data_IF_642034268065
#
_entry.id   IF_642034268065
#
_cell.length_a   1.000
_cell.length_b   1.000
_cell.length_c   1.000
_cell.angle_alpha   90.00
_cell.angle_beta   90.00
_cell.angle_gamma   90.00
#
_symmetry.space_group_name_H-M   'P 1'
#
loop_
_entity.id
_entity.type
_entity.pdbx_description
1 polymer ?
#
# COMPACT_ATOMS: atom_id res chain seq x y z
N UNK A 1 -11.25 13.51 -12.33
CA UNK A 1 -11.60 12.97 -11.21
C UNK A 1 -12.98 11.69 -11.65
N UNK A 2 -13.80 12.16 -12.29
CA UNK A 2 -14.73 11.08 -13.03
C UNK A 2 -14.02 9.84 -13.23
N UNK A 3 -13.09 9.81 -14.29
CA UNK A 3 -12.45 9.23 -14.87
C UNK A 3 -11.85 8.02 -14.26
N UNK A 4 -11.18 8.49 -12.89
CA UNK A 4 -10.29 7.52 -12.18
C UNK A 4 -11.74 7.00 -11.21
N UNK A 5 -12.90 7.22 -11.38
CA UNK A 5 -14.01 6.55 -10.58
C UNK A 5 -13.99 5.41 -11.09
N UNK A 6 -14.24 5.93 -12.37
CA UNK A 6 -14.37 4.43 -13.61
C UNK A 6 -13.15 3.30 -13.89
N UNK A 7 -12.01 3.79 -13.15
CA UNK A 7 -10.81 3.15 -13.55
C UNK A 7 -11.05 1.88 -12.51
N UNK A 8 -11.49 2.22 -10.93
CA UNK A 8 -11.76 1.61 -9.89
C UNK A 8 -12.75 0.66 -10.06
N UNK A 9 -13.77 1.02 -10.55
CA UNK A 9 -15.12 0.33 -10.74
C UNK A 9 -14.85 -0.50 -12.23
N UNK A 10 -13.73 0.20 -13.15
CA UNK A 10 -13.57 -1.30 -14.13
C UNK A 10 -12.69 -2.56 -13.30
N UNK A 11 -12.11 -1.74 -12.55
CA UNK A 11 -10.64 -3.29 -11.72
C UNK A 11 -12.13 -4.13 -11.37
N UNK A 12 -13.11 -3.46 -9.99
CA UNK A 12 -13.98 -4.81 -9.93
C UNK A 12 -14.99 -5.25 -10.60
N UNK A 13 -15.05 -4.91 -11.89
CA UNK A 13 -16.27 -5.51 -13.07
C UNK A 13 -15.40 -6.64 -13.54
N UNK A 14 -14.16 -6.50 -13.89
CA UNK A 14 -12.88 -7.34 -13.99
C UNK A 14 -12.80 -9.09 -13.59
N UNK A 15 -13.53 -8.82 -11.90
CA UNK A 15 -13.41 -9.78 -10.93
C UNK A 15 -11.92 -9.84 -10.53
N UNK A 16 -11.38 -8.99 -10.66
CA UNK A 16 -9.99 -9.02 -10.12
C UNK A 16 -10.51 -8.36 -8.54
N UNK A 17 -10.59 -9.07 -7.73
CA UNK A 17 -10.23 -9.28 -6.05
C UNK A 17 -9.49 -8.44 -6.03
N UNK A 18 -9.54 -6.82 -5.68
CA UNK A 18 -7.95 -6.30 -5.06
C UNK A 18 -7.66 -7.22 -3.76
N UNK A 19 -6.95 -8.75 -4.23
CA UNK A 19 -6.08 -9.22 -3.11
C UNK A 19 -5.33 -8.27 -3.23
N UNK A 20 -5.18 -8.12 -1.36
CA UNK A 20 -4.18 -7.05 -0.70
C UNK A 20 -3.14 -7.61 -1.38
N UNK A 21 -2.03 -7.25 -2.23
CA UNK A 21 -1.16 -7.26 -2.89
C UNK A 21 -0.17 -8.18 -2.11
N UNK A 22 0.03 -9.66 -2.24
CA UNK A 22 0.72 -10.40 -0.88
C UNK A 22 2.10 -9.54 -0.81
N UNK A 23 2.34 -8.99 0.53
CA UNK A 23 3.53 -8.42 0.75
C UNK A 23 4.30 -9.15 -0.19
N UNK A 24 5.05 -8.98 -0.72
CA UNK A 24 6.54 -9.68 -1.50
C UNK A 24 7.21 -10.24 -0.48
N UNK A 25 6.37 -11.53 0.12
CA UNK A 25 7.12 -11.84 1.89
C UNK A 25 8.69 -12.32 1.46
N UNK A 26 9.35 -11.91 0.61
CA UNK A 26 10.54 -12.06 0.46
C UNK A 26 11.28 -10.56 1.40
N UNK A 27 11.91 -11.15 2.25
CA UNK A 27 12.76 -9.66 2.86
C UNK A 27 14.05 -9.52 1.94
N UNK A 28 14.06 -8.99 1.34
CA UNK A 28 15.30 -8.24 0.97
C UNK A 28 16.10 -8.42 2.30
N UNK A 29 16.42 -9.73 2.12
CA UNK A 29 17.77 -9.60 3.51
C UNK A 29 18.64 -8.98 2.93
N UNK A 30 19.27 -8.28 3.76
CA UNK A 30 20.85 -7.66 3.47
C UNK A 30 22.01 -8.48 2.75
N UNK A 31 22.80 -7.84 2.60
CA UNK A 31 24.22 -7.78 1.93
C UNK A 31 24.28 -8.91 0.21
N UNK A 32 23.21 -8.42 -0.23
CA UNK A 32 22.77 -8.44 -2.05
C UNK A 32 22.04 -8.34 -2.70
N UNK A 33 21.56 -6.96 -2.99
CA UNK A 33 20.08 -7.03 -4.02
C UNK A 33 19.83 -8.17 -4.58
N UNK A 34 18.72 -9.05 -4.67
CA UNK A 34 18.71 -10.19 -5.12
C UNK A 34 17.69 -9.25 -6.81
N UNK A 35 18.67 -9.91 -7.71
CA UNK A 35 18.44 -9.52 -9.15
C UNK A 35 17.59 -9.94 -9.80
N UNK A 36 16.70 -10.32 -9.30
CA UNK A 36 15.23 -11.42 -9.31
C UNK A 36 13.93 -10.32 -9.79
N UNK A 37 14.50 -8.35 -8.94
CA UNK A 37 13.25 -8.32 -8.42
C UNK A 37 13.16 -7.49 -9.99
N UNK A 38 11.52 -7.49 -9.72
CA UNK A 38 11.00 -6.62 -11.50
C UNK A 38 10.81 -5.27 -11.12
N UNK A 39 11.29 -4.43 -12.42
CA UNK A 39 11.25 -2.99 -12.14
C UNK A 39 10.19 -3.04 -13.48
N UNK A 40 9.20 -1.66 -12.86
CA UNK A 40 8.60 -0.62 -13.72
C UNK A 40 8.93 0.82 -13.98
N UNK A 41 9.61 0.95 -15.44
CA UNK A 41 9.80 2.26 -15.59
C UNK A 41 8.67 2.65 -16.21
N UNK A 42 8.28 4.16 -15.79
CA UNK A 42 7.21 4.78 -16.22
C UNK A 42 7.82 6.14 -16.79
N UNK A 43 7.69 6.88 -18.07
CA UNK A 43 8.64 6.93 -18.57
C UNK A 43 7.79 7.49 -20.23
N UNK A 44 7.30 8.82 -20.52
CA UNK A 44 6.81 9.49 -21.79
C UNK A 44 8.22 9.33 -22.88
N UNK A 45 9.35 9.47 -22.19
CA UNK A 45 10.58 9.40 -22.77
C UNK A 45 11.18 8.07 -23.57
N UNK A 46 10.94 7.97 -24.69
CA UNK A 46 11.51 6.97 -25.03
C UNK A 46 13.11 6.81 -24.76
N UNK A 47 13.52 7.75 -24.72
CA UNK A 47 15.08 7.96 -24.36
C UNK A 47 15.72 8.04 -23.29
N UNK A 48 14.80 8.50 -22.24
CA UNK A 48 14.91 8.54 -20.91
C UNK A 48 14.74 7.23 -20.41
N UNK A 49 13.60 6.80 -20.69
CA UNK A 49 13.65 5.53 -20.48
C UNK A 49 14.63 3.95 -20.95
N UNK A 50 15.38 4.23 -21.85
CA UNK A 50 16.28 3.53 -22.55
C UNK A 50 17.68 3.41 -22.00
N UNK A 51 17.72 4.60 -21.33
CA UNK A 51 18.84 4.96 -20.83
C UNK A 51 18.80 4.84 -18.90
N UNK A 52 17.58 4.91 -18.73
CA UNK A 52 16.66 4.05 -17.21
C UNK A 52 17.34 2.50 -17.42
N UNK A 53 16.89 2.07 -18.48
CA UNK A 53 17.12 0.44 -18.84
C UNK A 53 18.58 0.47 -18.53
N UNK A 54 19.15 1.21 -19.35
CA UNK A 54 20.33 0.18 -19.58
C UNK A 54 21.39 0.48 -18.35
N UNK A 55 20.92 1.78 -17.55
CA UNK A 55 21.70 1.54 -16.25
C UNK A 55 20.99 0.65 -15.25
N UNK A 56 20.00 0.27 -15.43
CA UNK A 56 20.02 -1.18 -14.38
C UNK A 56 19.74 -2.16 -14.54
N UNK A 57 19.92 -2.44 -16.05
CA UNK A 57 20.77 -3.67 -16.54
C UNK A 57 22.30 -3.47 -15.56
N UNK A 58 23.15 -2.62 -16.49
CA UNK A 58 24.52 -2.33 -15.76
C UNK A 58 24.57 -2.69 -14.25
N UNK A 59 23.36 -2.46 -13.55
CA UNK A 59 23.41 -2.41 -12.16
C UNK A 59 22.87 -3.92 -11.98
N UNK A 60 22.85 -4.74 -12.98
CA UNK A 60 22.35 -6.57 -12.72
C UNK A 60 21.01 -6.53 -12.75
N UNK A 61 20.15 -5.87 -12.97
CA UNK A 61 18.65 -5.99 -13.15
C UNK A 61 18.03 -6.41 -14.40
N UNK A 62 17.58 -7.72 -14.31
CA UNK A 62 17.27 -8.28 -15.39
C UNK A 62 15.80 -8.41 -15.85
N UNK A 63 14.92 -8.07 -14.99
CA UNK A 63 13.60 -7.66 -15.22
C UNK A 63 13.14 -6.24 -15.28
N UNK A 64 13.19 -5.63 -16.33
CA UNK A 64 12.71 -4.23 -16.35
C UNK A 64 11.26 -4.16 -17.24
N UNK A 65 10.80 -3.90 -17.23
CA UNK A 65 9.64 -3.15 -18.27
C UNK A 65 9.25 -1.91 -17.77
N UNK A 66 8.65 -1.44 -19.48
CA UNK A 66 8.56 -0.48 -19.64
C UNK A 66 7.40 0.14 -19.60
N UNK A 67 6.61 1.14 -19.37
CA UNK A 67 5.26 1.77 -19.24
C UNK A 67 5.58 3.49 -20.24
N UNK A 68 4.95 3.35 -21.36
CA UNK A 68 5.37 4.38 -22.13
C UNK A 68 4.22 5.39 -22.23
N UNK A 69 3.25 4.80 -22.09
CA UNK A 69 1.71 5.64 -21.89
C UNK A 69 0.81 6.19 -20.18
N UNK A 70 0.55 6.67 -20.10
CA UNK A 70 -0.39 7.08 -18.55
C UNK A 70 -1.45 7.21 -18.40
N UNK A 71 -2.32 6.38 -19.75
CA UNK A 71 -3.25 6.29 -20.00
C UNK A 71 -4.01 4.82 -19.28
N UNK A 72 -4.48 4.68 -18.30
CA UNK A 72 -4.79 3.31 -17.72
C UNK A 72 -3.30 2.96 -16.72
N UNK A 73 -2.53 3.75 -16.33
CA UNK A 73 -1.39 3.59 -15.17
C UNK A 73 -2.08 2.45 -14.74
N UNK A 74 -2.73 2.81 -13.72
CA UNK A 74 -2.99 1.84 -12.22
C UNK A 74 -2.70 0.20 -12.79
N UNK A 75 -3.71 0.03 -14.23
CA UNK A 75 -4.54 -1.17 -14.44
C UNK A 75 -2.93 -1.82 -15.20
N UNK A 76 -2.19 -1.40 -15.55
CA UNK A 76 -1.00 -2.06 -16.54
C UNK A 76 -0.02 -1.80 -15.41
N UNK A 77 -0.01 -1.38 -13.96
CA UNK A 77 1.17 -1.55 -12.80
C UNK A 77 0.50 -3.14 -12.12
N UNK A 78 -0.94 -3.44 -12.17
CA UNK A 78 -1.56 -4.20 -11.57
C UNK A 78 -1.41 -5.31 -12.78
N UNK A 79 -1.67 -5.40 -13.73
CA UNK A 79 -0.58 -6.51 -14.75
C UNK A 79 0.34 -6.83 -14.16
N UNK A 80 1.45 -5.85 -14.53
CA UNK A 80 3.08 -6.27 -14.87
C UNK A 80 3.38 -6.53 -13.24
N UNK A 81 2.43 -6.28 -12.58
CA UNK A 81 2.94 -6.98 -10.90
C UNK A 81 4.39 -6.30 -10.51
N UNK A 82 5.03 -5.11 -10.61
CA UNK A 82 6.64 -5.09 -10.74
C UNK A 82 6.43 -4.63 -8.64
N UNK A 83 7.80 -5.34 -8.55
CA UNK A 83 8.64 -5.26 -7.33
C UNK A 83 8.70 -3.37 -6.71
N UNK A 84 9.18 -2.69 -7.86
CA UNK A 84 9.60 -1.65 -7.61
C UNK A 84 9.10 -0.42 -8.70
N UNK A 85 8.38 0.55 -9.08
CA UNK A 85 8.15 1.62 -9.51
C UNK A 85 9.10 2.32 -9.89
N UNK A 86 9.82 2.77 -11.00
CA UNK A 86 10.32 3.81 -10.92
C UNK A 86 10.05 5.18 -12.57
N UNK A 87 9.70 6.00 -11.78
CA UNK A 87 8.70 7.52 -12.57
C UNK A 87 9.48 8.40 -12.83
N UNK A 88 9.69 8.32 -14.18
CA UNK A 88 10.48 9.59 -14.68
C UNK A 88 10.07 10.60 -15.22
N UNK A 89 9.78 11.81 -14.75
CA UNK A 89 8.92 12.99 -15.29
C UNK A 89 9.70 14.41 -15.44
N UNK A 90 10.15 14.72 -16.94
CA UNK A 90 10.71 15.96 -17.34
C UNK A 90 9.53 17.36 -16.60
N UNK A 91 9.97 17.89 -16.14
CA UNK A 91 8.71 19.24 -15.70
C UNK A 91 7.24 18.59 -15.53
N UNK A 92 7.28 17.90 -14.69
CA UNK A 92 5.53 17.35 -14.83
C UNK A 92 4.72 18.90 -14.50
N UNK A 93 3.62 18.71 -14.79
CA UNK A 93 2.89 19.78 -14.52
C UNK A 93 2.11 19.57 -12.73
N UNK A 94 1.15 20.15 -12.38
CA UNK A 94 1.26 20.15 -11.13
C UNK A 94 -0.26 19.17 -11.42
N UNK A 95 -1.02 19.07 -12.21
CA UNK A 95 -1.85 17.92 -12.22
C UNK A 95 -1.78 16.45 -12.24
N UNK A 96 0.14 16.10 -13.29
CA UNK A 96 0.76 15.39 -13.39
C UNK A 96 0.98 14.44 -12.43
N UNK A 97 1.83 15.42 -11.37
CA UNK A 97 2.28 14.94 -10.00
C UNK A 97 1.20 15.17 -9.26
N UNK A 98 -0.03 15.19 -8.88
CA UNK A 98 -1.11 14.82 -8.38
C UNK A 98 -1.89 13.55 -9.01
N UNK A 99 -1.99 13.37 -10.23
CA UNK A 99 -2.16 12.21 -10.61
C UNK A 99 -0.94 11.01 -9.92
N UNK A 100 0.51 11.24 -10.23
CA UNK A 100 1.21 10.27 -9.90
C UNK A 100 1.11 9.87 -7.95
N UNK A 101 1.29 11.04 -7.32
CA UNK A 101 0.72 11.00 -5.86
C UNK A 101 -0.41 10.22 -5.91
N UNK A 102 -1.62 10.16 -6.16
CA UNK A 102 -2.53 9.46 -6.49
C UNK A 102 -2.19 7.70 -6.78
N UNK A 103 -1.54 7.99 -7.64
CA UNK A 103 -1.22 6.41 -7.88
C UNK A 103 -0.24 5.53 -6.56
N UNK A 104 0.58 6.65 -6.07
CA UNK A 104 1.49 6.36 -5.05
C UNK A 104 0.73 5.42 -3.93
N UNK A 105 -0.30 6.46 -3.76
CA UNK A 105 -0.81 6.05 -2.26
C UNK A 105 -2.03 4.75 -2.81
N UNK A 106 -2.50 4.39 -3.64
CA UNK A 106 -2.99 3.29 -4.31
C UNK A 106 -2.00 1.95 -4.21
N UNK A 107 -1.25 2.26 -4.55
CA UNK A 107 -0.17 0.87 -5.45
C UNK A 107 1.08 0.83 -4.19
N UNK A 108 0.62 -0.43 -3.05
CA UNK A 108 1.27 -0.88 -2.07
C UNK A 108 2.97 -1.25 -2.62
N UNK A 109 3.38 -0.78 -3.32
CA UNK A 109 5.12 -1.07 -4.18
C UNK A 109 5.80 0.54 -3.66
N UNK A 110 7.35 0.13 -3.57
CA UNK A 110 8.01 0.93 -3.16
C UNK A 110 8.17 1.95 -4.75
N UNK A 111 8.11 3.02 -4.61
CA UNK A 111 8.47 4.18 -5.80
C UNK A 111 9.23 5.16 -5.40
N UNK A 112 10.26 5.04 -6.62
CA UNK A 112 10.62 5.95 -6.70
C UNK A 112 10.65 7.04 -8.18
N UNK A 113 10.23 8.22 -7.87
CA UNK A 113 9.94 9.13 -8.41
C UNK A 113 11.51 10.15 -8.96
N UNK A 114 11.68 10.76 -10.53
CA UNK A 114 12.85 11.56 -10.67
C UNK A 114 11.87 12.86 -11.20
N UNK A 115 12.43 13.66 -11.07
CA UNK A 115 11.48 14.77 -11.52
C UNK A 115 13.56 16.01 -11.70
N UNK A 116 12.68 16.74 -13.07
CA UNK A 116 14.03 18.08 -13.62
C UNK A 116 13.97 19.19 -12.15
N UNK A 117 12.71 19.62 -11.94
CA UNK A 117 12.41 20.41 -11.10
C UNK A 117 11.29 20.20 -10.00
N UNK A 118 11.89 20.96 -8.98
CA UNK A 118 10.70 20.74 -8.16
C UNK A 118 10.81 21.63 -6.96
N UNK A 119 9.87 22.36 -5.88
CA UNK A 119 9.29 23.07 -5.04
C UNK A 119 8.59 22.17 -3.81
N UNK A 120 9.19 23.26 -2.94
CA UNK A 120 8.95 22.74 -1.54
C UNK A 120 7.92 22.27 -0.97
N UNK A 121 6.32 22.26 -1.74
CA UNK A 121 5.37 21.84 -1.90
C UNK A 121 4.99 20.63 -2.14
N UNK A 122 5.74 20.41 -3.70
CA UNK A 122 5.66 19.06 -3.90
C UNK A 122 6.22 18.41 -3.64
N UNK A 123 7.83 18.38 -2.96
CA UNK A 123 8.67 17.62 -2.10
C UNK A 123 7.83 17.22 -0.75
N UNK A 124 6.82 17.83 -0.41
CA UNK A 124 5.97 17.75 0.92
C UNK A 124 5.01 16.68 0.07
N UNK A 125 4.14 17.06 -0.64
CA UNK A 125 3.34 16.56 -0.86
C UNK A 125 4.14 14.77 -1.97
N UNK A 126 4.80 14.40 -1.98
CA UNK A 126 5.60 13.14 -2.93
C UNK A 126 5.72 12.58 -0.98
N UNK A 127 6.06 12.87 -0.16
CA UNK A 127 6.11 12.67 1.13
C UNK A 127 4.80 12.00 1.93
N UNK A 128 3.56 12.99 1.70
CA UNK A 128 2.55 12.66 2.20
C UNK A 128 1.93 11.51 1.17
N UNK A 129 2.16 11.23 0.12
CA UNK A 129 1.81 10.39 -0.77
C UNK A 129 2.36 8.90 -0.81
N UNK A 130 3.17 8.97 0.32
CA UNK A 130 4.13 7.58 0.52
C UNK A 130 5.26 7.53 -0.98
N UNK A 131 5.46 8.54 -1.59
CA UNK A 131 6.57 7.89 -2.45
C UNK A 131 8.13 7.93 -1.47
N UNK A 132 8.65 6.67 -2.26
CA UNK A 132 9.60 6.01 -1.02
C UNK A 132 11.08 7.25 -1.43
N UNK A 133 10.99 7.19 -2.64
CA UNK A 133 12.45 8.31 -2.99
C UNK A 133 11.62 8.90 -4.10
N UNK A 134 12.21 10.40 -3.98
CA UNK A 134 11.82 11.76 -4.83
C UNK A 134 12.82 12.25 -4.85
N UNK A 135 13.82 12.24 -6.38
CA UNK A 135 14.98 12.78 -6.83
C UNK A 135 14.42 14.48 -7.59
N UNK A 136 15.47 15.32 -6.88
CA UNK A 136 15.12 16.20 -7.80
C UNK A 136 16.86 16.19 -9.01
N UNK A 137 16.86 17.35 -9.99
CA UNK A 137 18.01 17.06 -10.94
C UNK A 137 18.45 15.76 -11.84
N UNK A 138 17.05 15.24 -11.55
CA UNK A 138 17.63 13.95 -12.59
C UNK A 138 18.05 12.95 -12.54
N UNK A 139 18.12 11.71 -13.03
CA UNK A 139 19.01 10.32 -13.10
C UNK A 139 20.07 10.46 -13.80
N UNK A 140 20.87 9.83 -12.36
CA UNK A 140 22.68 9.92 -12.74
C UNK A 140 22.71 8.24 -13.06
N UNK A 141 23.19 7.31 -14.44
CA UNK A 141 23.10 5.76 -13.71
C UNK A 141 23.85 5.46 -12.65
N UNK A 142 25.22 5.67 -11.99
CA UNK A 142 25.56 5.53 -11.10
C UNK A 142 24.82 5.64 -10.02
N UNK A 143 24.38 6.15 -9.97
CA UNK A 143 23.19 6.14 -8.46
C UNK A 143 22.20 5.51 -8.64
N UNK A 144 21.48 4.87 -9.65
CA UNK A 144 20.86 3.53 -9.64
C UNK A 144 20.24 3.14 -8.69
N UNK A 145 21.07 2.44 -8.52
CA UNK A 145 21.75 1.31 -7.47
C UNK A 145 21.05 1.56 -6.21
N UNK A 146 21.94 2.88 -5.70
CA UNK A 146 21.48 3.37 -4.46
C UNK A 146 20.50 4.01 -4.32
N UNK A 147 19.96 4.55 -5.04
CA UNK A 147 18.55 5.02 -4.90
C UNK A 147 17.40 3.66 -4.95
N UNK A 148 17.50 3.15 -5.61
CA UNK A 148 16.61 1.58 -5.49
C UNK A 148 16.47 0.87 -3.83
N UNK A 149 18.42 0.65 -3.80
CA UNK A 149 18.10 0.32 -2.11
C UNK A 149 17.62 0.82 -1.06
N UNK A 150 17.92 2.45 -1.24
CA UNK A 150 16.97 3.43 -0.56
C UNK A 150 15.54 3.33 -0.16
N UNK A 151 15.20 3.53 -1.91
CA UNK A 151 13.43 3.38 -1.71
C UNK A 151 12.86 2.29 -1.40
N UNK A 152 13.75 1.34 -1.75
CA UNK A 152 13.04 -0.14 -0.91
C UNK A 152 13.43 -0.32 0.26
N UNK A 153 14.08 0.06 1.21
CA UNK A 153 14.56 0.18 2.12
C UNK A 153 13.24 0.96 3.38
N UNK A 154 13.37 2.54 2.65
CA UNK A 154 12.76 3.11 3.17
C UNK A 154 10.70 2.63 3.29
N UNK A 155 10.64 2.23 1.94
CA UNK A 155 9.20 1.63 1.74
C UNK A 155 8.98 0.66 2.85
N UNK A 156 9.86 -0.18 3.23
CA UNK A 156 9.98 -1.96 4.08
C UNK A 156 9.67 -1.21 5.43
N UNK A 157 10.56 -0.18 6.00
CA UNK A 157 10.75 0.35 7.06
C UNK A 157 9.40 1.20 7.50
N UNK A 158 8.97 1.82 6.51
CA UNK A 158 7.79 2.75 6.49
C UNK A 158 6.33 1.61 6.50
N UNK A 159 6.25 0.47 5.56
CA UNK A 159 5.09 -0.47 5.67
C UNK A 159 4.99 -1.48 7.04
N UNK A 160 6.09 -1.46 7.47
CA UNK A 160 6.53 -2.44 8.51
C UNK A 160 5.66 -1.49 10.40
N UNK A 161 6.06 0.05 9.93
CA UNK A 161 6.09 0.75 10.99
C UNK A 161 3.94 1.06 10.78
N UNK A 162 3.55 0.98 9.62
CA UNK A 162 1.99 0.70 9.17
C UNK A 162 0.98 -0.16 9.79
N UNK A 163 1.86 -1.51 9.35
CA UNK A 163 1.58 -2.65 9.84
C UNK A 163 1.05 -2.51 11.05
N UNK A 164 2.21 -2.49 12.15
CA UNK A 164 2.25 -2.62 13.60
C UNK A 164 1.14 -1.54 14.38
N UNK A 165 1.20 -0.57 13.60
CA UNK A 165 0.12 0.73 13.93
C UNK A 165 -1.22 0.32 13.34
N UNK A 166 -1.13 -0.16 12.42
CA UNK A 166 -3.04 -1.17 11.96
C UNK A 166 -3.61 -2.09 12.99
N UNK A 167 -2.42 -3.23 13.05
CA UNK A 167 -2.47 -3.96 14.16
C UNK A 167 -3.06 -3.87 15.56
N UNK A 168 -2.35 -2.93 16.07
CA UNK A 168 -2.44 -2.10 17.75
C UNK A 168 -3.82 -1.26 17.29
N UNK A 169 -4.24 -0.71 16.25
CA UNK A 169 -5.37 0.17 16.24
C UNK A 169 -6.77 -0.90 16.63
N UNK A 170 -6.43 -1.77 15.30
CA UNK A 170 -7.55 -2.89 15.11
C UNK A 170 -7.80 -3.87 16.77
N UNK A 171 -6.53 -4.18 17.37
CA UNK A 171 -6.77 -4.52 18.69
C UNK A 171 -7.42 -3.52 19.84
N UNK A 172 -7.04 -2.49 19.94
CA UNK A 172 -7.97 -1.45 20.56
C UNK A 172 -9.23 -1.67 20.43
N UNK A 173 -9.80 -1.91 19.23
CA UNK A 173 -10.95 -1.19 18.63
C UNK A 173 -11.52 -2.57 18.82
N UNK A 174 -11.29 -3.79 18.40
CA UNK A 174 -11.47 -5.03 18.94
C UNK A 174 -11.95 -5.21 20.57
N UNK A 175 -11.09 -4.93 21.74
CA UNK A 175 -11.02 -4.47 22.68
C UNK A 175 -12.44 -3.82 23.11
N UNK A 176 -12.56 -2.78 22.75
CA UNK A 176 -14.25 -1.72 22.73
C UNK A 176 -15.15 -2.36 22.62
N UNK A 177 -14.91 -3.21 21.36
CA UNK A 177 -16.22 -3.76 21.38
C UNK A 177 -16.83 -4.98 21.96
N UNK A 178 -15.48 -5.50 22.54
CA UNK A 178 -15.93 -6.74 23.75
C UNK A 178 -15.97 -6.35 24.83
N UNK A 179 -15.67 -4.98 25.47
CA UNK A 179 -16.09 -4.56 26.55
C UNK A 179 -17.49 -4.27 26.81
N UNK A 180 -17.96 -3.16 25.32
CA UNK A 180 -19.19 -2.69 25.56
C UNK A 180 -20.00 -3.83 25.59
N UNK A 181 -19.80 -5.31 24.87
CA UNK A 181 -20.67 -6.18 24.74
C UNK A 181 -20.80 -7.02 25.74
N UNK A 182 -19.94 -7.43 27.07
CA UNK A 182 -20.21 -7.32 28.34
C UNK A 182 -20.98 -6.67 28.93
N UNK A 183 -20.70 -5.37 28.88
CA UNK A 183 -21.65 -4.15 29.85
C UNK A 183 -23.44 -5.14 29.21
N UNK A 184 -23.23 -4.37 28.03
CA UNK A 184 -24.77 -5.55 27.81
C UNK A 184 -25.35 -6.39 28.68
N UNK A 185 -24.81 -7.62 27.99
CA UNK A 185 -24.40 -9.14 28.48
C UNK A 185 -24.62 -9.01 30.32
N UNK A 186 -23.97 -8.16 30.88
CA UNK A 186 -24.08 -8.32 32.55
C UNK A 186 -25.60 -7.77 32.67
N UNK A 187 -25.45 -6.26 32.48
CA UNK A 187 -26.79 -5.43 32.37
C UNK A 187 -27.98 -6.55 32.03
N UNK A 188 -28.31 -6.81 30.97
CA UNK A 188 -29.35 -8.16 30.85
C UNK A 188 -29.52 -8.85 31.43
N UNK A 189 -28.46 -9.90 31.41
CA UNK A 189 -28.73 -10.82 32.01
C UNK A 189 -28.05 -11.20 33.96
N UNK A 190 -27.91 -10.18 34.20
CA UNK A 190 -27.56 -10.29 35.47
C UNK A 190 -25.89 -11.09 36.05
N UNK A 191 -25.25 -11.05 34.77
CA UNK A 191 -23.68 -11.86 34.88
C UNK A 191 -22.96 -10.77 35.41
N UNK A 192 -21.39 -11.98 36.02
CA UNK A 192 -20.22 -11.17 36.13
C UNK A 192 -19.53 -11.16 34.63
N UNK A 193 -18.68 -10.02 35.16
CA UNK A 193 -17.82 -9.60 34.14
C UNK A 193 -17.08 -11.05 33.44
N UNK A 194 -16.56 -11.84 34.27
CA UNK A 194 -15.59 -13.10 33.94
C UNK A 194 -17.07 -13.93 32.81
N UNK A 195 -18.17 -14.16 33.81
CA UNK A 195 -19.19 -15.03 32.76
C UNK A 195 -19.59 -14.20 31.61
N UNK A 196 -19.46 -13.16 31.40
CA UNK A 196 -19.97 -12.24 30.43
C UNK A 196 -19.04 -12.64 29.46
N UNK A 197 -17.33 -12.58 29.41
CA UNK A 197 -16.68 -12.88 28.64
C UNK A 197 -16.77 -14.71 28.27
N UNK A 198 -16.75 -14.88 29.65
CA UNK A 198 -17.03 -16.54 28.97
C UNK A 198 -18.09 -17.40 28.13
N UNK A 199 -18.96 -16.38 28.29
CA UNK A 199 -20.36 -16.27 27.03
C UNK A 199 -19.80 -15.99 25.68
N UNK A 200 -19.47 -15.39 25.71
CA UNK A 200 -18.83 -14.66 24.32
C UNK A 200 -17.99 -15.68 23.30
N UNK A 201 -16.94 -15.79 24.17
CA UNK A 201 -15.98 -16.78 24.06
C UNK A 201 -16.37 -18.15 23.56
N UNK A 202 -17.13 -18.30 24.39
CA UNK A 202 -17.70 -20.01 24.10
C UNK A 202 -18.48 -19.88 22.78
N UNK A 203 -19.30 -19.12 22.67
CA UNK A 203 -19.94 -18.92 21.50
C UNK A 203 -19.26 -18.92 20.30
N UNK A 204 -18.09 -17.66 20.43
CA UNK A 204 -17.33 -17.58 19.26
C UNK A 204 -16.57 -18.94 18.70
N UNK A 205 -15.94 -19.72 19.75
CA UNK A 205 -15.67 -21.21 19.40
C UNK A 205 -17.13 -21.92 18.75
N UNK A 206 -18.02 -21.94 19.21
CA UNK A 206 -19.02 -22.76 18.55
C UNK A 206 -19.40 -22.43 17.42
N UNK A 207 -19.49 -21.11 16.91
CA UNK A 207 -19.63 -20.36 15.53
C UNK A 207 -18.74 -20.35 14.62
N UNK A 208 -17.80 -20.80 14.97
CA UNK A 208 -16.08 -20.63 14.36
C UNK A 208 -15.67 -19.15 14.28
N UNK A 209 -16.16 -18.31 14.66
CA UNK A 209 -16.03 -16.63 14.52
C UNK A 209 -15.08 -16.04 15.97
N UNK A 210 -14.51 -14.86 15.52
CA UNK A 210 -13.99 -14.40 16.04
C UNK A 210 -14.90 -13.46 17.66
N UNK A 211 -14.55 -13.48 18.83
CA UNK A 211 -14.81 -12.76 19.87
C UNK A 211 -15.35 -11.68 19.30
N UNK A 212 -14.78 -10.60 19.01
CA UNK A 212 -15.04 -9.25 18.66
C UNK A 212 -16.49 -9.05 17.75
N UNK A 213 -16.77 -10.43 16.26
CA UNK A 213 -17.37 -10.27 15.98
C UNK A 213 -19.07 -10.85 16.34
N UNK A 214 -18.70 -11.77 17.45
CA UNK A 214 -19.76 -12.57 17.93
C UNK A 214 -20.32 -10.88 19.14
N UNK A 215 -19.23 -10.37 19.96
CA UNK A 215 -19.32 -9.42 20.81
C UNK A 215 -20.01 -8.21 19.90
N UNK A 216 -19.72 -7.85 18.30
CA UNK A 216 -20.58 -7.44 17.62
C UNK A 216 -21.81 -7.24 17.42
N UNK A 217 -22.10 -8.49 17.22
CA UNK A 217 -23.13 -8.93 16.97
C UNK A 217 -24.90 -8.89 18.09
N UNK A 218 -24.06 -8.94 19.13
CA UNK A 218 -24.64 -8.87 20.47
C UNK A 218 -24.75 -6.70 20.85
N UNK A 219 -23.69 -6.18 20.14
CA UNK A 219 -24.16 -4.76 20.00
C UNK A 219 -25.32 -4.21 19.23
N UNK A 220 -25.42 -4.47 18.39
CA UNK A 220 -26.24 -4.42 17.33
C UNK A 220 -28.06 -5.00 17.37
N UNK A 221 -27.87 -6.32 17.96
CA UNK A 221 -29.39 -7.05 18.61
C UNK A 221 -29.97 -6.24 19.78
N UNK A 222 -28.99 -5.64 20.55
CA UNK A 222 -29.39 -4.58 21.71
C UNK A 222 -29.80 -3.17 21.39
N UNK A 223 -28.81 -2.80 20.44
CA UNK A 223 -29.31 -1.65 19.56
C UNK A 223 -31.20 -1.50 18.99
N UNK A 224 -31.38 -2.62 18.18
CA UNK A 224 -32.65 -3.02 17.61
C UNK A 224 -34.07 -3.21 18.94
N UNK A 225 -33.51 -3.42 20.30
CA UNK A 225 -34.65 -3.63 21.21
C UNK A 225 -35.01 -2.26 21.98
N UNK A 226 -34.18 -1.11 21.74
CA UNK A 226 -33.85 -0.06 22.30
C UNK A 226 -35.41 0.98 22.10
#
# INVERSE_FOLDING_TARGET
VLEFAKALDSARYLGMNPRTPKPSGRPLAGAGMDLTVKIAIVDESPVRSAILEEGLREAGFTEVVRIAEMTNLLARIYQIDPDVILIDLENPSRDVLEQMFQVSRIVKRPIAMFVDQSDTASIQASVDAGVASYIVDGLKKERIKYILDTCISRFNAFSKLQDELDRTRNALEERKVIDRAKGILMSAKKLTEEQAYALLRSTAMKENKKIAEIAQSVITTSEMFK
#
